data_IF_925477058379
#
_entry.id   IF_925477058379
#
_cell.length_a   1.000
_cell.length_b   1.000
_cell.length_c   1.000
_cell.angle_alpha   90.00
_cell.angle_beta   90.00
_cell.angle_gamma   90.00
#
_symmetry.space_group_name_H-M   'P 1'
#
loop_
_entity.id
_entity.type
_entity.pdbx_description
1 polymer ?
#
# COMPACT_ATOMS: atom_id res chain seq x y z
N UNK A 1 88.61 3.42 -17.74
CA UNK A 1 89.40 2.57 -16.83
C UNK A 1 88.93 1.80 -16.00
N UNK A 2 88.35 0.63 -15.73
CA UNK A 2 88.89 -0.62 -15.00
C UNK A 2 88.45 -0.47 -13.57
N UNK A 3 87.28 -1.43 -12.88
CA UNK A 3 86.69 -2.75 -13.43
C UNK A 3 86.84 -3.02 -11.87
N UNK A 4 85.29 -4.06 -12.28
CA UNK A 4 84.93 -5.59 -10.93
C UNK A 4 85.16 -5.54 -9.58
N UNK A 5 84.10 -6.17 -9.41
CA UNK A 5 83.45 -6.68 -8.66
C UNK A 5 83.88 -7.81 -7.10
N UNK A 6 83.54 -7.73 -6.42
CA UNK A 6 82.20 -8.85 -5.72
C UNK A 6 82.79 -8.91 -4.16
N UNK A 7 82.07 -10.04 -3.34
CA UNK A 7 80.81 -10.47 -3.09
C UNK A 7 80.15 -10.82 -2.00
N UNK A 8 78.76 -11.47 -1.82
CA UNK A 8 78.23 -11.44 -0.71
C UNK A 8 78.45 -12.58 0.26
N UNK A 9 78.21 -12.05 1.46
CA UNK A 9 78.52 -13.28 2.75
C UNK A 9 77.27 -13.44 3.72
N UNK A 10 76.62 -14.42 4.06
CA UNK A 10 75.41 -14.57 5.10
C UNK A 10 75.95 -14.32 6.53
N UNK A 11 75.23 -15.21 7.57
CA UNK A 11 74.22 -15.25 7.70
C UNK A 11 73.75 -14.57 9.15
N UNK A 12 73.28 -15.68 10.39
CA UNK A 12 72.48 -16.42 10.74
C UNK A 12 71.02 -16.44 11.55
N UNK A 13 69.94 -17.26 11.35
CA UNK A 13 69.00 -17.53 12.29
C UNK A 13 68.87 -18.18 13.49
N UNK A 14 68.46 -16.95 14.43
CA UNK A 14 68.53 -17.69 15.64
C UNK A 14 66.38 -17.35 16.19
N UNK A 15 65.58 -18.24 16.79
CA UNK A 15 64.62 -18.37 17.53
C UNK A 15 64.92 -17.91 18.91
N UNK A 16 64.45 -16.58 19.55
CA UNK A 16 63.21 -16.76 21.18
C UNK A 16 62.57 -15.55 21.10
N UNK A 17 61.69 -16.34 22.53
CA UNK A 17 60.43 -15.25 22.71
C UNK A 17 61.23 -14.02 23.74
N UNK A 18 60.40 -12.93 23.78
CA UNK A 18 59.49 -13.05 24.27
C UNK A 18 58.57 -10.86 24.37
N UNK A 19 57.06 -11.53 24.52
CA UNK A 19 56.44 -10.85 25.20
C UNK A 19 56.73 -9.14 25.29
N UNK A 20 55.76 -8.72 25.17
CA UNK A 20 55.15 -7.71 25.75
C UNK A 20 54.20 -7.03 24.85
N UNK A 21 53.11 -6.34 25.80
CA UNK A 21 51.24 -6.81 25.42
C UNK A 21 50.80 -5.68 25.20
N UNK A 22 50.37 -5.54 24.27
CA UNK A 22 48.97 -4.34 23.66
C UNK A 22 48.18 -5.42 23.31
N UNK A 23 46.60 -5.12 24.46
CA UNK A 23 45.88 -6.03 24.07
C UNK A 23 45.08 -4.53 23.30
N UNK A 24 45.03 -5.61 21.94
CA UNK A 24 43.78 -4.35 20.95
C UNK A 24 42.43 -4.56 21.95
N UNK A 25 41.57 -3.49 22.22
CA UNK A 25 40.54 -3.35 22.58
C UNK A 25 39.26 -4.30 21.78
N UNK A 26 38.66 -5.16 22.48
CA UNK A 26 37.93 -6.12 21.87
C UNK A 26 37.21 -5.43 20.58
N UNK A 27 37.28 -5.74 19.31
CA UNK A 27 36.61 -4.60 17.98
C UNK A 27 35.16 -4.73 18.59
N UNK A 28 34.23 -4.05 18.94
CA UNK A 28 32.84 -4.04 18.45
C UNK A 28 32.39 -4.46 17.06
N UNK A 29 32.22 -5.58 17.05
CA UNK A 29 32.20 -6.38 15.32
C UNK A 29 31.08 -6.99 15.38
N UNK A 30 29.96 -5.87 16.52
CA UNK A 30 28.35 -6.30 16.16
C UNK A 30 28.41 -5.34 14.97
N UNK A 31 27.75 -7.41 14.10
CA UNK A 31 28.03 -6.68 12.21
C UNK A 31 26.67 -5.70 12.31
N UNK A 32 26.38 -4.44 11.53
CA UNK A 32 24.66 -3.75 11.08
C UNK A 32 23.68 -4.35 11.58
N UNK A 33 23.95 -5.40 11.43
CA UNK A 33 22.79 -6.24 11.03
C UNK A 33 21.94 -6.90 12.56
N UNK A 34 23.24 -7.06 13.60
CA UNK A 34 22.94 -7.43 14.58
C UNK A 34 22.86 -5.81 15.74
N UNK A 35 22.67 -4.81 15.89
CA UNK A 35 23.00 -3.84 15.82
C UNK A 35 20.70 -3.11 15.29
N UNK A 36 20.75 -3.27 14.13
CA UNK A 36 19.46 -3.13 13.57
C UNK A 36 18.55 -4.08 14.49
N UNK A 37 18.62 -5.31 14.51
CA UNK A 37 18.12 -6.13 15.42
C UNK A 37 17.99 -5.78 16.31
N UNK A 38 18.76 -5.42 17.66
CA UNK A 38 18.73 -4.99 18.80
C UNK A 38 17.65 -3.82 19.30
N UNK A 39 18.06 -2.66 18.15
CA UNK A 39 17.14 -1.53 17.85
C UNK A 39 15.56 -1.74 17.49
N UNK A 40 15.51 -2.56 16.85
CA UNK A 40 13.87 -2.52 16.04
C UNK A 40 13.26 -3.78 17.26
N UNK A 41 13.87 -4.34 18.19
CA UNK A 41 13.33 -4.92 19.63
C UNK A 41 13.59 -4.01 20.57
N UNK A 42 14.42 -3.15 20.87
CA UNK A 42 14.10 -2.29 22.08
C UNK A 42 12.99 -1.41 21.73
N UNK A 43 12.75 -0.56 20.10
CA UNK A 43 11.44 0.16 20.07
C UNK A 43 10.02 -0.88 19.90
N UNK A 44 9.96 -1.83 20.19
CA UNK A 44 8.92 -2.97 20.14
C UNK A 44 8.04 -1.90 21.84
N UNK A 45 6.56 -2.24 20.94
CA UNK A 45 5.86 -1.37 22.06
C UNK A 45 5.18 -2.34 22.53
N UNK A 46 4.72 -2.51 24.14
CA UNK A 46 3.90 -3.27 24.81
C UNK A 46 2.32 -3.45 24.18
N UNK A 47 1.57 -4.62 24.31
CA UNK A 47 0.28 -4.98 23.97
C UNK A 47 -0.52 -3.59 24.90
N UNK A 48 -0.11 -2.99 26.02
CA UNK A 48 -1.21 -2.17 26.94
C UNK A 48 -0.89 -0.67 26.17
N UNK A 49 0.33 -0.44 25.68
CA UNK A 49 1.06 0.90 25.12
C UNK A 49 0.25 1.05 23.60
N UNK A 50 0.31 -0.16 23.36
CA UNK A 50 -1.00 -0.49 21.48
C UNK A 50 -2.26 0.33 22.05
N UNK A 51 -3.28 -0.18 23.17
CA UNK A 51 -4.13 0.14 23.85
C UNK A 51 -4.45 0.85 23.94
N UNK A 52 -3.53 1.89 24.83
CA UNK A 52 -3.60 3.61 25.29
C UNK A 52 -3.37 4.16 24.38
N UNK A 53 -2.85 4.31 23.19
CA UNK A 53 -2.40 4.74 21.77
C UNK A 53 -3.43 4.99 21.03
N UNK A 54 -4.06 3.41 20.40
CA UNK A 54 -5.54 3.41 20.08
C UNK A 54 -6.79 4.49 20.68
N UNK A 55 -6.89 3.86 21.87
CA UNK A 55 -7.53 4.68 22.54
C UNK A 55 -8.05 6.09 23.08
N UNK A 56 -6.72 6.68 23.29
CA UNK A 56 -6.57 8.32 23.73
C UNK A 56 -5.91 8.89 22.77
N UNK A 57 -5.70 8.64 21.47
CA UNK A 57 -5.07 9.23 20.90
C UNK A 57 -5.75 9.01 19.30
N UNK A 58 -5.94 7.99 18.49
CA UNK A 58 -6.15 7.42 17.33
C UNK A 58 -7.44 7.34 16.89
N UNK A 59 -8.50 6.91 17.71
CA UNK A 59 -9.94 6.35 17.94
C UNK A 59 -10.51 7.94 18.21
N UNK A 60 -10.16 8.47 19.04
CA UNK A 60 -10.43 10.38 18.87
C UNK A 60 -10.54 11.18 17.94
N UNK A 61 -9.00 10.80 17.01
CA UNK A 61 -8.60 11.86 16.13
C UNK A 61 -8.74 11.03 15.02
N UNK A 62 -9.15 9.76 14.70
CA UNK A 62 -8.72 9.50 13.62
C UNK A 62 -10.72 8.48 12.96
N UNK A 63 -11.68 8.12 13.62
CA UNK A 63 -12.36 7.79 13.73
C UNK A 63 -13.69 8.51 14.66
N UNK A 64 -13.56 8.86 15.57
CA UNK A 64 -14.75 9.20 16.10
C UNK A 64 -15.43 10.52 15.29
N UNK A 65 -15.16 11.55 14.45
CA UNK A 65 -15.60 12.13 13.99
C UNK A 65 -16.41 11.80 12.63
N UNK A 66 -16.14 10.66 12.38
CA UNK A 66 -16.54 10.18 11.05
C UNK A 66 -17.81 9.38 11.90
N UNK A 67 -17.74 8.48 12.62
CA UNK A 67 -19.49 8.01 13.26
C UNK A 67 -20.63 8.67 13.51
N UNK A 68 -21.62 7.98 12.79
CA UNK A 68 -22.98 8.26 12.12
C UNK A 68 -23.52 9.06 13.58
N UNK A 69 -24.33 10.19 13.64
CA UNK A 69 -25.35 10.35 15.05
C UNK A 69 -26.10 9.05 15.04
N UNK A 70 -26.72 8.65 16.22
CA UNK A 70 -27.72 7.97 16.39
C UNK A 70 -28.83 7.67 15.71
N UNK A 71 -29.14 6.81 14.98
CA UNK A 71 -30.33 6.43 14.22
C UNK A 71 -30.24 6.90 12.81
N UNK A 72 -29.16 6.40 11.96
CA UNK A 72 -29.08 6.42 10.35
C UNK A 72 -29.93 5.36 9.86
N UNK A 73 -30.41 5.49 8.53
CA UNK A 73 -31.65 4.26 7.51
C UNK A 73 -30.82 2.97 7.73
N UNK A 74 -31.79 2.10 7.45
CA UNK A 74 -31.23 1.03 7.64
C UNK A 74 -31.13 0.68 5.82
N UNK A 75 -29.55 0.77 5.54
CA UNK A 75 -29.25 -0.05 4.42
C UNK A 75 -28.00 -0.51 4.99
N UNK A 76 -27.48 -1.53 3.96
CA UNK A 76 -26.06 -2.21 4.14
C UNK A 76 -24.85 -1.42 4.01
N UNK A 77 -23.94 -1.14 5.26
CA UNK A 77 -22.93 -0.09 5.25
C UNK A 77 -21.54 -0.62 4.58
N UNK A 78 -21.49 0.58 3.92
CA UNK A 78 -20.55 -0.25 2.38
C UNK A 78 -18.82 -0.04 3.19
N UNK A 79 -18.02 -0.92 2.92
CA UNK A 79 -16.51 -0.82 2.71
C UNK A 79 -16.12 -1.27 1.50
N UNK A 80 -15.50 0.12 1.03
CA UNK A 80 -14.68 -0.30 -0.57
C UNK A 80 -13.05 -0.08 0.38
N UNK A 81 -12.61 -1.11 -0.48
CA UNK A 81 -11.16 -1.58 -0.22
C UNK A 81 -10.21 -1.82 -1.84
N UNK A 82 -9.56 -0.38 -1.44
CA UNK A 82 -8.70 -0.49 -2.47
C UNK A 82 -7.15 -1.21 -2.43
N UNK A 83 -7.04 -2.07 -3.17
CA UNK A 83 -6.32 -3.35 -3.28
C UNK A 83 -4.76 -2.56 -4.06
N UNK A 84 -3.92 -2.38 -4.11
CA UNK A 84 -2.91 -2.45 -5.05
C UNK A 84 -1.32 -2.17 -4.38
N UNK A 85 -0.01 -2.48 -5.45
CA UNK A 85 1.40 -2.66 -4.71
C UNK A 85 1.17 -1.56 -4.89
N UNK A 86 2.46 -1.26 -3.96
CA UNK A 86 3.42 -0.10 -3.82
C UNK A 86 3.82 0.81 -5.13
N UNK A 87 3.55 1.99 -5.76
CA UNK A 87 3.76 2.53 -7.08
C UNK A 87 2.26 2.26 -7.94
N UNK A 88 1.48 1.61 -7.66
CA UNK A 88 0.20 1.27 -8.45
C UNK A 88 -0.21 2.30 -8.72
N UNK A 89 -0.23 3.38 -7.89
CA UNK A 89 -1.04 4.43 -8.59
C UNK A 89 -2.84 5.17 -7.54
N UNK A 90 -2.59 4.03 -6.57
CA UNK A 90 -3.68 4.80 -5.25
C UNK A 90 -3.76 6.08 -5.13
N UNK A 91 -3.15 6.91 -4.97
CA UNK A 91 -2.89 8.29 -5.04
C UNK A 91 -3.41 9.15 -6.00
N UNK A 92 -4.04 8.94 -7.32
CA UNK A 92 -4.80 8.86 -8.54
C UNK A 92 -5.83 8.41 -8.22
N UNK A 93 -6.24 7.01 -8.18
CA UNK A 93 -7.62 6.25 -7.85
C UNK A 93 -8.59 6.98 -7.10
N UNK A 94 -7.80 6.82 -5.69
CA UNK A 94 -8.92 7.34 -4.65
C UNK A 94 -9.28 7.98 -4.40
N UNK A 95 -8.84 9.01 -5.42
CA UNK A 95 -9.24 10.46 -5.86
C UNK A 95 -10.64 10.58 -6.39
N UNK A 96 -10.82 9.66 -7.33
CA UNK A 96 -11.80 10.03 -8.31
C UNK A 96 -13.31 9.10 -7.40
N UNK A 97 -13.03 8.01 -6.50
CA UNK A 97 -14.13 7.01 -5.86
C UNK A 97 -14.36 8.01 -4.38
N UNK A 98 -13.49 8.44 -4.25
CA UNK A 98 -13.90 10.14 -2.84
C UNK A 98 -14.75 10.98 -3.39
N UNK A 99 -14.55 11.34 -5.13
CA UNK A 99 -15.03 12.41 -5.63
C UNK A 99 -16.94 11.91 -5.65
N UNK A 100 -16.76 10.33 -6.38
CA UNK A 100 -17.97 9.76 -6.66
C UNK A 100 -19.11 9.35 -4.88
N UNK A 101 -18.38 8.96 -4.42
CA UNK A 101 -19.44 9.22 -2.99
C UNK A 101 -20.01 10.65 -2.71
N UNK A 102 -18.81 11.81 -2.89
CA UNK A 102 -19.20 13.24 -2.82
C UNK A 102 -20.68 12.92 -2.96
N UNK A 103 -20.58 12.75 -4.31
CA UNK A 103 -21.48 13.57 -4.81
C UNK A 103 -23.14 12.48 -4.75
N UNK A 104 -22.63 11.49 -5.04
CA UNK A 104 -23.77 10.62 -4.43
C UNK A 104 -24.39 11.03 -2.87
N UNK A 105 -23.36 11.73 -2.10
CA UNK A 105 -24.20 12.32 -0.93
C UNK A 105 -25.00 13.33 -1.08
N UNK A 106 -24.35 13.70 -1.79
CA UNK A 106 -25.64 15.37 -2.25
C UNK A 106 -26.43 15.00 -3.39
N UNK A 107 -26.36 13.87 -4.29
CA UNK A 107 -27.86 13.44 -5.10
C UNK A 107 -28.90 13.10 -4.17
N UNK A 108 -28.48 12.41 -2.67
CA UNK A 108 -29.52 11.58 -1.62
C UNK A 108 -29.83 12.89 -0.60
N UNK A 109 -29.39 14.04 -0.39
CA UNK A 109 -29.42 14.59 0.26
C UNK A 109 -30.19 15.95 -0.13
N UNK A 110 -30.51 16.20 -1.82
CA UNK A 110 -30.74 17.10 -2.47
C UNK A 110 -31.93 16.94 -3.18
N UNK A 111 -32.64 15.75 -2.69
CA UNK A 111 -34.41 15.79 -2.96
C UNK A 111 -35.47 16.72 -2.81
N UNK A 112 -35.26 17.52 -2.32
CA UNK A 112 -35.95 19.04 -1.41
C UNK A 112 -36.19 20.00 -2.49
N UNK A 113 -36.08 19.92 -3.78
CA UNK A 113 -36.51 21.52 -5.06
C UNK A 113 -37.73 22.07 -4.64
N UNK A 114 -38.26 23.00 -3.97
CA UNK A 114 -38.82 23.51 -3.56
C UNK A 114 -38.62 25.20 -2.99
N UNK A 115 -38.89 26.38 -3.55
CA UNK A 115 -38.62 27.93 -3.20
C UNK A 115 -38.46 27.90 -1.93
N UNK A 116 -38.04 28.72 -0.72
CA UNK A 116 -38.11 29.22 0.73
C UNK A 116 -36.83 29.87 1.03
N UNK A 117 -37.38 31.33 0.91
CA UNK A 117 -36.24 31.62 1.98
C UNK A 117 -36.35 32.08 3.07
N UNK A 118 -35.59 30.98 4.09
CA UNK A 118 -35.93 31.03 5.70
C UNK A 118 -34.38 30.14 5.61
N UNK A 119 -34.06 30.50 6.85
CA UNK A 119 -32.66 30.01 7.04
C UNK A 119 -32.66 29.07 7.63
N UNK A 120 -31.49 28.14 7.65
CA UNK A 120 -31.05 27.02 8.87
C UNK A 120 -31.45 25.88 8.67
N UNK A 121 -30.73 25.32 8.16
CA UNK A 121 -31.26 23.92 7.95
C UNK A 121 -29.90 23.02 6.73
N UNK A 122 -28.58 23.42 6.33
CA UNK A 122 -28.31 22.48 5.72
C UNK A 122 -27.75 21.13 6.01
N UNK A 123 -28.52 20.16 5.13
CA UNK A 123 -28.22 18.75 5.46
C UNK A 123 -26.81 18.37 5.49
N UNK A 124 -26.51 17.47 7.09
CA UNK A 124 -25.00 17.59 7.26
C UNK A 124 -24.36 16.23 6.32
N UNK A 125 -23.64 17.14 5.62
CA UNK A 125 -23.01 15.98 4.72
C UNK A 125 -22.25 14.93 5.97
N UNK A 126 -22.46 13.30 5.44
CA UNK A 126 -22.05 12.53 6.10
C UNK A 126 -20.48 12.42 5.68
N UNK A 127 -19.23 12.48 6.64
CA UNK A 127 -18.04 12.26 6.70
C UNK A 127 -17.82 10.67 6.19
N UNK A 128 -16.45 10.90 4.80
CA UNK A 128 -16.29 9.73 4.62
C UNK A 128 -14.80 9.05 5.43
N UNK A 129 -15.30 7.81 5.90
CA UNK A 129 -14.35 7.55 6.82
C UNK A 129 -12.86 6.72 5.60
N UNK A 130 -11.81 7.91 5.20
CA UNK A 130 -10.86 7.45 4.62
C UNK A 130 -9.07 6.71 5.53
N UNK A 131 -9.19 5.16 5.18
CA UNK A 131 -8.17 4.84 6.31
C UNK A 131 -6.90 4.09 5.41
N UNK A 132 -6.14 4.56 6.25
CA UNK A 132 -4.46 4.79 5.30
C UNK A 132 -3.41 3.95 6.15
N UNK A 133 -3.20 2.62 6.03
CA UNK A 133 -2.24 2.19 7.33
C UNK A 133 -0.75 3.72 7.73
N UNK A 134 -0.36 3.89 6.76
CA UNK A 134 0.57 4.84 6.85
C UNK A 134 0.78 5.61 7.59
N UNK A 135 -0.87 6.41 7.97
CA UNK A 135 -1.36 7.40 8.63
C UNK A 135 -0.56 7.10 10.21
N UNK A 136 -0.98 6.10 10.24
CA UNK A 136 -0.70 5.45 11.83
C UNK A 136 0.49 5.35 12.39
N UNK A 137 1.84 5.28 11.49
CA UNK A 137 3.04 5.65 11.66
C UNK A 137 3.69 6.46 12.87
N UNK A 138 3.10 7.92 12.53
CA UNK A 138 2.85 8.68 13.55
C UNK A 138 3.04 8.66 14.98
N UNK A 139 1.73 8.19 15.18
CA UNK A 139 1.51 7.55 16.44
C UNK A 139 2.38 6.57 17.18
N UNK A 140 3.14 5.84 16.37
CA UNK A 140 4.71 5.19 17.28
C UNK A 140 5.60 5.88 18.03
N UNK A 141 5.72 5.63 19.18
CA UNK A 141 6.71 6.90 19.91
C UNK A 141 8.24 6.94 19.43
N UNK A 142 8.50 5.93 18.51
CA UNK A 142 9.86 6.03 18.04
C UNK A 142 10.05 6.35 16.69
N UNK A 143 8.79 6.84 16.13
CA UNK A 143 8.59 7.11 14.61
C UNK A 143 9.72 8.56 14.24
N UNK A 144 9.14 8.68 14.88
CA UNK A 144 9.36 10.77 14.52
C UNK A 144 10.99 10.84 14.71
N UNK A 145 11.85 10.13 16.05
CA UNK A 145 12.94 10.06 16.69
C UNK A 145 14.13 9.25 15.59
N UNK A 146 13.21 8.42 14.34
CA UNK A 146 13.83 7.47 13.91
C UNK A 146 13.97 8.46 12.33
N UNK A 147 12.91 8.94 11.85
CA UNK A 147 13.00 10.16 10.87
C UNK A 147 14.05 11.21 10.87
N UNK A 148 14.30 11.85 12.14
CA UNK A 148 15.27 12.87 12.42
C UNK A 148 16.75 12.50 12.32
N UNK A 149 16.76 11.11 12.53
CA UNK A 149 18.14 10.45 12.42
C UNK A 149 18.66 10.25 11.07
N UNK A 150 19.33 10.92 10.75
CA UNK A 150 20.18 10.29 8.92
C UNK A 150 20.63 8.60 8.89
N UNK A 151 20.94 8.15 10.25
CA UNK A 151 21.68 6.63 10.23
C UNK A 151 20.08 5.51 10.71
N UNK A 152 19.20 5.96 11.62
CA UNK A 152 17.94 5.43 11.68
C UNK A 152 16.64 5.37 10.62
N UNK A 153 16.76 6.45 10.04
CA UNK A 153 15.77 6.94 9.13
C UNK A 153 14.85 5.68 8.37
N UNK A 154 16.02 5.34 7.59
CA UNK A 154 15.27 3.83 7.00
C UNK A 154 14.78 2.75 7.76
N UNK A 155 14.85 3.14 9.01
CA UNK A 155 14.12 2.27 10.29
C UNK A 155 12.38 2.31 10.54
N UNK A 156 12.50 3.89 10.43
CA UNK A 156 11.59 4.34 10.83
C UNK A 156 10.57 3.59 10.23
N UNK A 157 10.12 2.77 8.59
CA UNK A 157 9.05 2.42 8.51
C UNK A 157 9.00 0.40 8.98
N UNK A 158 10.37 0.20 9.37
CA UNK A 158 10.38 -1.35 10.22
C UNK A 158 9.95 -1.03 11.47
N UNK A 159 9.62 -0.02 12.27
CA UNK A 159 9.53 0.40 13.92
C UNK A 159 8.34 0.45 13.57
N UNK A 160 7.79 1.54 13.02
CA UNK A 160 6.65 1.68 13.04
C UNK A 160 5.02 0.80 12.36
N UNK A 161 5.44 0.42 11.34
CA UNK A 161 4.74 -0.67 10.42
C UNK A 161 3.93 -1.55 11.28
N UNK A 162 4.56 -2.57 11.35
CA UNK A 162 4.00 -3.26 12.33
C UNK A 162 2.01 -2.95 13.58
N UNK A 163 2.94 -2.22 14.35
CA UNK A 163 2.07 -1.22 14.46
C UNK A 163 0.83 -0.90 14.03
N UNK A 164 1.18 0.02 13.25
CA UNK A 164 0.02 0.96 12.92
C UNK A 164 -0.45 -0.38 11.48
N UNK A 165 -0.32 -1.39 11.06
CA UNK A 165 -1.53 -2.02 10.64
C UNK A 165 -2.41 -2.93 11.46
N UNK A 166 -1.61 -3.26 12.41
CA UNK A 166 -2.73 -3.17 13.96
C UNK A 166 -3.53 -2.45 14.25
N UNK A 167 -3.65 -1.10 14.21
CA UNK A 167 -4.36 -0.15 14.63
C UNK A 167 -5.07 0.33 13.52
N UNK A 168 -4.60 0.34 12.02
CA UNK A 168 -5.88 0.13 11.02
C UNK A 168 -6.83 -0.82 11.20
N UNK A 169 -6.44 -1.90 11.63
CA UNK A 169 -7.44 -3.57 11.67
C UNK A 169 -8.03 -2.96 12.78
N UNK A 170 -8.14 -2.58 14.00
CA UNK A 170 -8.74 -2.11 15.40
C UNK A 170 -9.72 -0.89 14.78
N UNK A 171 -9.15 -0.12 14.01
CA UNK A 171 -10.03 1.26 13.91
C UNK A 171 -11.06 0.69 12.77
N UNK A 172 -10.85 -0.37 11.82
CA UNK A 172 -11.91 -1.06 10.84
C UNK A 172 -12.87 -1.46 12.00
N UNK A 173 -12.31 -2.68 12.85
CA UNK A 173 -13.65 -3.23 13.40
C UNK A 173 -14.05 -2.29 14.18
N UNK A 174 -13.73 -1.12 14.92
CA UNK A 174 -14.88 -0.23 15.70
C UNK A 174 -15.47 0.41 15.12
N UNK A 175 -14.70 1.16 13.70
CA UNK A 175 -15.90 1.43 12.35
C UNK A 175 -16.86 0.88 11.78
N UNK A 176 -16.49 -0.63 12.10
CA UNK A 176 -17.77 -1.77 11.49
C UNK A 176 -18.53 -1.73 12.64
N UNK A 177 -18.12 -1.73 14.03
CA UNK A 177 -18.83 -1.96 15.13
C UNK A 177 -19.92 -0.49 15.33
N UNK A 178 -19.51 0.27 15.18
CA UNK A 178 -20.23 1.53 14.94
C UNK A 178 -20.94 1.76 13.48
N UNK A 179 -21.18 1.27 12.88
CA UNK A 179 -21.82 1.31 11.55
C UNK A 179 -21.44 2.96 10.65
N UNK A 180 -19.98 2.81 10.47
CA UNK A 180 -19.60 3.92 9.46
C UNK A 180 -19.75 3.55 8.40
N UNK A 181 -20.71 4.39 7.68
CA UNK A 181 -20.82 4.76 6.23
C UNK A 181 -20.35 5.49 5.70
N UNK A 182 -19.92 5.96 4.12
CA UNK A 182 -19.05 5.10 3.48
C UNK A 182 -17.93 4.87 4.33
N UNK A 183 -16.65 3.39 4.41
CA UNK A 183 -15.63 3.28 4.75
C UNK A 183 -14.90 3.01 3.17
N UNK A 184 -13.65 3.56 3.17
CA UNK A 184 -12.78 3.29 2.52
C UNK A 184 -11.17 2.87 3.08
N UNK A 185 -10.77 1.49 2.80
CA UNK A 185 -9.87 1.89 3.15
C UNK A 185 -8.62 1.16 1.82
N UNK A 186 -7.36 2.15 2.03
CA UNK A 186 -6.44 1.56 0.99
C UNK A 186 -5.43 0.56 1.90
N UNK A 187 -5.00 -0.57 0.61
CA UNK A 187 -4.23 -1.46 1.14
C UNK A 187 -3.05 -1.65 0.04
N UNK A 188 -1.60 -1.67 0.27
CA UNK A 188 -0.61 -2.25 -0.61
C UNK A 188 -0.47 -3.79 -0.24
N UNK A 189 -1.03 -4.58 0.74
CA UNK A 189 -0.58 -5.99 0.86
C UNK A 189 0.51 -6.61 0.78
N UNK A 190 1.37 -5.80 1.33
CA UNK A 190 2.68 -6.32 1.63
C UNK A 190 3.07 -7.85 2.78
N UNK A 191 1.90 -8.00 3.36
CA UNK A 191 0.99 -9.23 4.64
C UNK A 191 -0.28 -8.99 4.05
N UNK A 192 -0.32 -10.18 2.75
CA UNK A 192 -1.47 -10.27 2.82
C UNK A 192 -2.69 -10.55 3.80
N UNK A 193 -1.87 -11.23 4.64
CA UNK A 193 -3.45 -11.44 5.61
C UNK A 193 -3.81 -10.73 6.37
N UNK A 194 -3.16 -9.31 6.53
CA UNK A 194 -4.16 -7.95 7.10
C UNK A 194 -4.85 -7.63 6.27
N UNK A 195 -4.77 -7.56 4.96
CA UNK A 195 -6.03 -7.57 4.14
C UNK A 195 -7.25 -8.01 4.27
N UNK A 196 -7.00 -9.68 4.56
CA UNK A 196 -8.37 -10.58 4.81
C UNK A 196 -8.71 -10.13 5.96
N UNK A 197 -8.33 -9.91 7.17
CA UNK A 197 -8.36 -9.78 8.58
C UNK A 197 -9.01 -8.55 7.88
N UNK A 198 -8.72 -7.47 7.66
CA UNK A 198 -9.74 -6.17 7.58
C UNK A 198 -11.22 -6.18 6.45
N UNK A 199 -10.83 -7.39 5.35
CA UNK A 199 -11.88 -8.23 4.66
C UNK A 199 -13.25 -8.48 5.45
N UNK A 200 -12.74 -9.45 6.29
CA UNK A 200 -13.33 -10.19 7.42
C UNK A 200 -14.04 -8.83 8.46
N UNK A 201 -13.54 -8.43 8.92
CA UNK A 201 -14.12 -7.60 9.76
C UNK A 201 -15.23 -6.92 9.24
N UNK A 202 -15.31 -6.20 8.00
CA UNK A 202 -16.26 -5.61 7.34
C UNK A 202 -17.71 -6.44 7.04
N UNK A 203 -16.93 -7.83 6.41
CA UNK A 203 -17.98 -8.81 6.52
C UNK A 203 -18.88 -9.43 6.83
N UNK A 204 -18.35 -9.46 8.49
CA UNK A 204 -19.08 -10.46 9.74
C UNK A 204 -19.55 -9.07 10.07
N UNK A 205 -20.02 -8.24 9.96
CA UNK A 205 -21.04 -6.58 10.71
C UNK A 205 -21.62 -6.62 9.07
N UNK A 206 -21.76 -7.07 8.36
CA UNK A 206 -22.86 -7.15 7.23
C UNK A 206 -22.47 -5.65 6.21
N UNK A 207 -21.46 -5.71 6.38
CA UNK A 207 -20.97 -4.59 4.95
C UNK A 207 -21.02 -5.36 3.88
N UNK A 208 -21.84 -4.26 2.89
CA UNK A 208 -21.25 -4.44 1.44
C UNK A 208 -19.83 -4.28 1.05
N UNK A 209 -18.76 -5.34 0.96
CA UNK A 209 -17.44 -4.95 0.57
C UNK A 209 -17.43 -5.61 -0.79
N UNK A 210 -16.43 -3.91 -1.18
CA UNK A 210 -16.48 -3.79 -2.26
C UNK A 210 -14.82 -3.62 -2.92
N UNK A 211 -14.16 -4.78 -3.40
CA UNK A 211 -12.74 -3.87 -3.71
C UNK A 211 -12.36 -3.83 -5.22
N UNK A 212 -11.17 -3.13 -5.07
CA UNK A 212 -10.86 -2.36 -6.65
C UNK A 212 -9.56 -2.59 -6.69
N UNK A 213 -8.73 -3.52 -7.85
CA UNK A 213 -7.65 -4.11 -7.40
C UNK A 213 -6.88 -2.71 -8.79
N UNK A 214 -5.86 -2.43 -8.46
CA UNK A 214 -4.92 -1.64 -9.38
C UNK A 214 -4.01 -2.66 -9.94
N UNK A 215 -4.61 -3.26 -10.97
CA UNK A 215 -3.85 -3.83 -11.85
C UNK A 215 -2.49 -3.65 -12.50
N UNK A 216 -1.51 -3.46 -12.53
CA UNK A 216 -0.51 -2.36 -12.98
C UNK A 216 1.04 -3.14 -13.08
N UNK A 217 1.77 -3.61 -14.33
CA UNK A 217 2.66 -3.84 -14.14
C UNK A 217 3.98 -3.10 -13.51
N UNK A 218 4.98 -4.93 -12.77
CA UNK A 218 5.85 -4.25 -12.00
C UNK A 218 6.77 -2.70 -12.36
N UNK A 219 6.93 -3.05 -13.55
CA UNK A 219 8.08 -1.49 -14.30
C UNK A 219 7.04 -0.90 -14.22
N UNK A 220 6.07 -0.34 -14.42
CA UNK A 220 5.54 1.26 -13.90
C UNK A 220 4.88 1.32 -12.84
N UNK A 221 5.17 0.02 -12.29
CA UNK A 221 4.89 0.75 -10.40
C UNK A 221 5.99 1.01 -9.88
N UNK A 222 7.00 0.31 -10.21
CA UNK A 222 8.69 0.62 -9.75
C UNK A 222 8.76 2.41 -10.16
N UNK A 223 8.41 2.34 -11.80
CA UNK A 223 8.86 3.68 -11.93
C UNK A 223 7.73 4.80 -11.70
N UNK A 224 6.51 4.48 -11.06
CA UNK A 224 5.39 5.46 -10.40
C UNK A 224 6.00 5.66 -9.31
N UNK A 225 7.12 4.96 -7.65
CA UNK A 225 7.79 4.86 -6.95
C UNK A 225 8.76 6.16 -6.66
N UNK A 226 9.61 5.61 -7.74
CA UNK A 226 11.20 6.39 -7.96
C UNK A 226 10.46 8.12 -8.58
N UNK A 227 9.57 8.32 -9.35
CA UNK A 227 8.59 9.36 -9.85
C UNK A 227 7.85 10.17 -8.16
N UNK A 228 7.20 9.59 -7.70
CA UNK A 228 6.81 9.93 -6.49
C UNK A 228 7.93 10.68 -5.58
N UNK A 229 9.09 9.67 -5.44
CA UNK A 229 10.15 10.15 -4.37
C UNK A 229 10.81 11.54 -4.82
N UNK A 230 10.84 11.53 -6.09
CA UNK A 230 11.85 12.58 -6.74
C UNK A 230 10.66 13.92 -6.39
N UNK A 231 9.50 13.67 -6.72
CA UNK A 231 8.35 15.35 -6.52
C UNK A 231 8.37 15.12 -5.03
N UNK A 232 8.25 14.77 -3.95
CA UNK A 232 8.53 14.33 -2.58
C UNK A 232 9.47 15.35 -2.02
N UNK A 233 10.73 15.26 -2.78
CA UNK A 233 12.32 15.87 -2.65
C UNK A 233 12.53 16.64 -3.33
N UNK A 234 11.88 16.89 -4.22
CA UNK A 234 11.60 18.90 -4.91
C UNK A 234 11.34 19.24 -4.17
N UNK A 235 10.42 19.24 -3.19
CA UNK A 235 9.72 20.22 -1.96
C UNK A 235 10.29 20.19 -0.92
N UNK A 236 11.31 19.41 -1.09
CA UNK A 236 11.84 19.50 0.97
C UNK A 236 13.57 19.86 0.06
N UNK A 237 13.85 21.09 0.97
CA UNK A 237 15.24 21.10 1.04
C UNK A 237 16.41 20.92 -0.14
N UNK A 238 17.06 21.70 -1.10
CA UNK A 238 17.61 21.29 -1.96
C UNK A 238 18.91 20.45 -1.38
N UNK A 239 19.47 19.01 -1.99
CA UNK A 239 20.39 18.71 -1.73
C UNK A 239 20.37 16.81 -1.15
N UNK A 240 19.22 16.55 -0.57
CA UNK A 240 19.37 14.91 -0.60
C UNK A 240 18.83 13.95 -1.46
N UNK A 241 19.91 13.04 -1.36
CA UNK A 241 20.19 12.15 -2.19
C UNK A 241 17.85 11.20 -2.43
N UNK A 242 17.99 10.84 -3.63
CA UNK A 242 16.40 10.54 -3.73
C UNK A 242 16.45 9.10 -2.74
N UNK A 243 15.53 9.06 -1.92
CA UNK A 243 15.04 7.81 -1.49
C UNK A 243 14.45 7.13 -2.43
N UNK A 244 14.44 6.19 -2.72
CA UNK A 244 14.12 4.96 -3.46
C UNK A 244 13.67 3.60 -2.01
N UNK A 245 12.36 3.83 -2.67
CA UNK A 245 11.83 2.79 -1.78
C UNK A 245 12.22 1.09 -2.22
N UNK A 246 12.90 0.68 -1.20
CA UNK A 246 13.91 -1.24 -1.82
C UNK A 246 12.83 -1.57 -1.85
N UNK A 247 13.50 -2.35 -3.68
CA UNK A 247 12.69 -3.64 -4.06
C UNK A 247 12.04 -4.86 -3.55
N UNK A 248 12.53 -4.91 -2.06
CA UNK A 248 11.93 -6.23 -1.70
C UNK A 248 10.81 -6.03 -0.89
N UNK A 249 10.82 -4.14 -0.78
CA UNK A 249 9.31 -3.36 -0.19
C UNK A 249 8.53 -3.52 -1.32
N UNK A 250 8.48 -3.38 -2.37
CA UNK A 250 7.87 -3.56 -3.70
C UNK A 250 7.59 -4.62 -3.97
N UNK A 251 8.10 -5.67 -4.25
CA UNK A 251 8.39 -7.43 -4.63
C UNK A 251 6.93 -8.16 -3.31
N UNK A 252 7.13 -7.85 -1.91
CA UNK A 252 6.89 -7.92 -1.33
C UNK A 252 5.19 -7.81 -1.21
N UNK A 253 4.51 -6.23 -1.71
CA UNK A 253 3.66 -6.16 -2.15
C UNK A 253 3.12 -6.36 -3.27
N UNK A 254 4.20 -6.54 -4.47
CA UNK A 254 3.76 -6.84 -6.04
C UNK A 254 2.76 -8.48 -5.56
N UNK A 255 3.75 -9.71 -5.09
CA UNK A 255 3.40 -10.82 -4.68
C UNK A 255 2.36 -11.00 -3.99
N UNK A 256 2.21 -10.20 -3.27
CA UNK A 256 1.17 -10.45 -1.64
C UNK A 256 -0.55 -9.85 -2.08
N UNK A 257 -0.36 -8.61 -3.74
CA UNK A 257 -1.44 -8.43 -4.22
C UNK A 257 -1.71 -9.69 -5.14
N UNK A 258 -0.95 -10.37 -5.21
CA UNK A 258 -1.71 -11.58 -6.48
C UNK A 258 -2.11 -12.44 -5.21
N UNK A 259 -1.12 -12.89 -4.25
CA UNK A 259 -1.97 -13.59 -2.86
C UNK A 259 -3.11 -13.10 -2.44
N UNK A 260 -3.99 -11.95 -2.40
CA UNK A 260 -4.73 -11.43 -2.04
C UNK A 260 -5.60 -11.87 -3.22
N UNK A 261 -5.20 -11.86 -3.93
CA UNK A 261 -6.38 -11.89 -5.03
C UNK A 261 -6.99 -13.33 -5.34
N UNK A 262 -5.92 -13.98 -5.65
CA UNK A 262 -5.97 -15.76 -5.45
C UNK A 262 -6.77 -15.87 -4.22
N UNK A 263 -6.84 -15.50 -3.14
CA UNK A 263 -7.96 -15.76 -2.31
C UNK A 263 -9.58 -15.36 -2.41
N UNK A 264 -9.17 -14.05 -2.87
CA UNK A 264 -10.69 -13.41 -3.26
C UNK A 264 -11.43 -14.11 -4.48
N UNK A 265 -10.60 -15.06 -5.38
CA UNK A 265 -11.37 -15.55 -6.58
C UNK A 265 -11.69 -16.75 -6.00
N UNK A 266 -11.48 -17.69 -4.67
CA UNK A 266 -11.83 -18.75 -4.60
C UNK A 266 -13.07 -18.70 -3.50
N UNK A 267 -14.08 -19.80 -3.72
CA UNK A 267 -14.75 -19.57 -2.70
C UNK A 267 -14.82 -20.79 -1.81
N UNK A 268 -15.77 -20.53 -0.69
CA UNK A 268 -16.04 -21.48 0.19
C UNK A 268 -15.08 -21.22 1.59
N UNK A 269 -15.11 -21.90 2.71
CA UNK A 269 -14.39 -21.50 3.82
C UNK A 269 -13.09 -20.81 4.02
N UNK A 270 -11.83 -21.41 3.12
CA UNK A 270 -10.74 -21.14 2.96
C UNK A 270 -10.43 -19.81 1.87
N UNK A 271 -11.44 -19.37 1.27
CA UNK A 271 -11.76 -18.63 0.02
C UNK A 271 -11.95 -16.93 0.56
N UNK A 272 -12.15 -16.26 -0.21
CA UNK A 272 -12.88 -14.68 0.44
C UNK A 272 -13.53 -14.44 -0.93
N UNK A 273 -14.06 -15.08 -1.38
CA UNK A 273 -15.02 -14.51 -2.91
C UNK A 273 -16.37 -14.54 -1.91
N UNK A 274 -16.85 -15.45 -0.94
CA UNK A 274 -18.16 -15.25 -0.62
C UNK A 274 -18.08 -13.86 0.40
N UNK A 275 -16.85 -12.98 1.24
CA UNK A 275 -16.99 -11.65 1.86
C UNK A 275 -17.28 -10.59 0.74
N UNK A 276 -17.16 -10.74 -0.66
CA UNK A 276 -17.33 -9.75 -1.42
C UNK A 276 -18.81 -9.56 -2.02
N UNK A 277 -19.17 -8.44 -2.37
CA UNK A 277 -20.35 -8.06 -3.15
C UNK A 277 -19.63 -7.90 -4.42
N UNK A 278 -18.78 -7.11 -4.89
CA UNK A 278 -17.93 -6.42 -6.06
C UNK A 278 -16.49 -6.76 -5.79
N UNK A 279 -16.04 -6.93 -7.05
CA UNK A 279 -14.45 -6.91 -7.38
C UNK A 279 -14.44 -6.52 -8.79
N UNK A 280 -13.48 -5.34 -9.01
CA UNK A 280 -12.97 -4.92 -10.47
C UNK A 280 -11.50 -5.07 -10.02
N UNK A 281 -10.68 -5.21 -11.63
CA UNK A 281 -9.19 -4.85 -11.68
C UNK A 281 -9.36 -3.82 -12.47
N UNK A 282 -8.61 -2.68 -12.04
CA UNK A 282 -8.40 -1.29 -12.50
C UNK A 282 -7.26 -0.64 -13.43
N UNK A 283 -6.42 -0.35 -14.32
CA UNK A 283 -5.65 0.00 -14.57
C UNK A 283 -4.94 1.46 -14.41
N UNK A 284 -3.51 2.05 -14.17
CA UNK A 284 -3.96 2.92 -13.53
C UNK A 284 -4.15 3.99 -14.78
N UNK A 285 -4.55 4.56 -15.83
CA UNK A 285 -5.95 5.38 -16.46
C UNK A 285 -7.11 5.11 -15.96
N UNK A 286 -7.15 3.94 -15.29
CA UNK A 286 -8.98 3.71 -14.47
C UNK A 286 -9.50 3.05 -15.74
N UNK A 287 -9.57 2.21 -16.58
CA UNK A 287 -10.02 1.46 -17.40
C UNK A 287 -10.18 -0.13 -16.26
N UNK A 288 -11.25 -0.37 -16.37
CA UNK A 288 -11.67 -1.90 -15.72
C UNK A 288 -11.79 -2.68 -16.85
N UNK A 289 -10.53 -3.98 -16.35
CA UNK A 289 -9.96 -5.41 -17.13
C UNK A 289 -10.91 -6.55 -16.87
N UNK A 290 -11.40 -6.24 -16.17
CA UNK A 290 -12.08 -7.56 -15.31
C UNK A 290 -13.12 -6.58 -14.21
N UNK A 291 -14.55 -7.11 -14.16
CA UNK A 291 -15.48 -6.80 -12.98
C UNK A 291 -16.45 -8.13 -13.17
N UNK A 292 -16.39 -8.09 -11.52
CA UNK A 292 -17.43 -9.84 -11.37
C UNK A 292 -18.14 -8.86 -9.84
N UNK A 293 -19.37 -9.82 -9.58
CA UNK A 293 -20.57 -9.47 -8.48
C UNK A 293 -20.77 -10.61 -8.30
N UNK A 294 -21.20 -10.57 -6.99
CA UNK A 294 -21.99 -11.76 -6.14
C UNK A 294 -23.35 -11.71 -6.24
N UNK A 295 -24.13 -12.68 -6.52
CA UNK A 295 -25.40 -13.03 -6.30
C UNK A 295 -25.61 -13.79 -5.70
N UNK A 296 -26.88 -14.30 -4.96
CA UNK A 296 -27.43 -15.23 -4.33
C UNK A 296 -26.50 -16.64 -4.50
N UNK A 297 -26.44 -17.25 -5.76
CA UNK A 297 -26.00 -18.54 -6.08
C UNK A 297 -24.30 -18.41 -6.42
N UNK A 298 -23.93 -17.34 -5.94
CA UNK A 298 -22.22 -17.21 -5.58
C UNK A 298 -21.76 -16.17 -7.26
N UNK A 299 -20.82 -16.31 -7.76
CA UNK A 299 -20.31 -15.07 -8.64
C UNK A 299 -20.95 -15.36 -10.19
N UNK A 300 -20.93 -13.89 -10.55
CA UNK A 300 -22.48 -13.74 -11.85
C UNK A 300 -21.62 -14.28 -12.98
N UNK A 301 -19.99 -14.24 -12.79
CA UNK A 301 -19.37 -14.68 -14.06
C UNK A 301 -18.66 -15.76 -13.22
N UNK A 302 -18.05 -16.41 -14.21
CA UNK A 302 -17.05 -17.30 -13.74
C UNK A 302 -15.62 -16.57 -13.46
N UNK A 303 -15.28 -16.69 -11.81
CA UNK A 303 -14.23 -16.56 -11.11
C UNK A 303 -12.98 -16.36 -12.27
N UNK A 304 -12.36 -15.05 -12.17
CA UNK A 304 -11.27 -15.33 -12.99
C UNK A 304 -10.20 -14.05 -12.83
N UNK A 305 -10.75 -13.41 -11.59
CA UNK A 305 -9.86 -12.36 -10.76
C UNK A 305 -7.95 -12.42 -10.92
N UNK A 306 -7.64 -13.96 -10.03
CA UNK A 306 -6.87 -13.99 -10.36
C UNK A 306 -5.56 -14.18 -11.83
N UNK A 307 -6.52 -14.65 -12.74
CA UNK A 307 -6.31 -14.58 -14.35
C UNK A 307 -6.14 -13.31 -15.25
N UNK A 308 -6.95 -12.40 -14.70
CA UNK A 308 -7.01 -11.20 -15.15
C UNK A 308 -6.01 -10.31 -14.64
N UNK A 309 -5.25 -10.48 -13.29
CA UNK A 309 -4.64 -9.75 -12.81
C UNK A 309 -3.08 -10.06 -13.16
N UNK A 310 -2.94 -11.35 -13.36
CA UNK A 310 -1.77 -12.02 -14.20
C UNK A 310 -1.15 -11.53 -15.67
N UNK A 311 -2.68 -11.79 -16.02
CA UNK A 311 -2.61 -11.01 -17.85
C UNK A 311 -2.60 -9.62 -17.68
N UNK A 312 -2.87 -9.15 -17.18
CA UNK A 312 -2.85 -7.62 -17.04
C UNK A 312 -1.03 -6.83 -16.43
N UNK A 313 -0.85 -7.79 -15.91
CA UNK A 313 0.68 -7.32 -15.03
C UNK A 313 1.55 -7.70 -16.13
N UNK A 314 1.41 -9.08 -17.31
CA UNK A 314 2.56 -9.37 -18.54
C UNK A 314 2.38 -9.08 -19.44
N UNK A 315 1.21 -8.22 -19.72
CA UNK A 315 1.06 -7.53 -20.82
C UNK A 315 1.74 -7.09 -21.76
N UNK A 316 2.00 -6.40 -22.97
CA UNK A 316 2.75 -5.12 -23.65
C UNK A 316 2.56 -4.04 -23.07
N UNK A 317 2.94 -2.69 -22.70
CA UNK A 317 2.52 -1.23 -22.70
C UNK A 317 1.88 -1.00 -24.25
N UNK A 318 0.65 -0.60 -23.44
CA UNK A 318 0.20 0.34 -24.54
C UNK A 318 0.56 1.11 -25.23
N UNK A 319 1.05 2.67 -26.35
CA UNK A 319 1.78 3.62 -27.09
C UNK A 319 1.58 4.43 -25.68
N UNK A 320 0.28 5.10 -25.28
CA UNK A 320 0.41 5.91 -24.31
C UNK A 320 1.60 5.71 -23.28
N UNK A 321 1.04 4.54 -22.52
CA UNK A 321 1.99 4.08 -21.12
C UNK A 321 3.53 3.77 -21.56
N UNK A 322 3.93 2.93 -23.00
CA UNK A 322 5.14 3.48 -23.86
C UNK A 322 5.78 4.93 -23.39
N UNK A 323 5.00 5.43 -23.71
CA UNK A 323 5.42 7.61 -23.92
C UNK A 323 5.60 7.93 -22.97
N UNK A 324 4.71 7.55 -21.48
CA UNK A 324 4.84 8.39 -20.10
C UNK A 324 6.06 7.31 -19.64
N UNK A 325 6.00 6.40 -20.23
CA UNK A 325 7.02 5.07 -19.31
C UNK A 325 8.51 6.21 -19.53
N UNK A 326 8.45 6.46 -20.97
CA UNK A 326 10.13 6.63 -21.44
C UNK A 326 10.12 8.67 -21.23
N UNK A 327 9.02 9.68 -20.81
CA UNK A 327 9.26 10.46 -20.32
C UNK A 327 9.72 10.21 -18.53
N UNK A 328 8.74 9.63 -18.01
CA UNK A 328 9.89 9.46 -16.60
C UNK A 328 10.91 8.61 -16.62
N UNK A 329 11.51 7.78 -17.18
CA UNK A 329 13.37 7.31 -17.30
C UNK A 329 13.64 8.71 -17.32
N UNK A 330 13.41 9.79 -18.50
CA UNK A 330 14.04 11.05 -19.13
C UNK A 330 14.33 11.63 -18.02
N UNK A 331 13.18 11.91 -17.00
CA UNK A 331 13.32 12.61 -15.69
C UNK A 331 13.95 11.94 -15.11
N UNK A 332 14.17 10.66 -14.95
CA UNK A 332 14.99 9.88 -13.54
C UNK A 332 16.70 10.15 -14.35
N UNK A 333 16.77 9.90 -15.31
CA UNK A 333 18.07 9.64 -16.14
C UNK A 333 18.60 11.66 -16.10
N UNK A 334 17.98 12.15 -15.98
CA UNK A 334 18.24 13.81 -15.76
C UNK A 334 18.59 14.00 -14.39
N UNK A 335 18.32 13.34 -13.32
CA UNK A 335 18.65 13.44 -12.19
C UNK A 335 20.30 13.40 -11.69
N UNK A 336 21.28 12.60 -12.87
CA UNK A 336 22.30 12.80 -12.61
C UNK A 336 22.95 11.84 -11.15
N UNK A 337 22.07 10.96 -10.65
CA UNK A 337 22.50 10.16 -9.45
C UNK A 337 22.33 8.88 -9.98
N UNK A 338 23.66 8.12 -9.18
CA UNK A 338 23.71 6.56 -9.54
C UNK A 338 23.12 5.54 -9.04
N UNK A 339 22.35 6.19 -7.96
CA UNK A 339 20.86 5.30 -7.39
C UNK A 339 19.84 5.47 -8.70
N UNK A 340 19.92 6.71 -9.21
CA UNK A 340 18.40 6.84 -10.11
C UNK A 340 18.65 5.88 -11.50
N UNK A 341 19.93 6.09 -11.86
CA UNK A 341 20.42 5.26 -13.04
C UNK A 341 20.11 3.54 -12.38
N UNK A 342 20.88 3.23 -11.58
CA UNK A 342 20.63 1.53 -11.07
C UNK A 342 18.75 1.20 -11.50
N UNK A 343 17.78 1.58 -10.79
CA UNK A 343 16.55 2.10 -10.71
C UNK A 343 15.97 1.71 -11.92
N UNK A 344 16.27 2.77 -12.95
CA UNK A 344 15.93 2.69 -14.29
C UNK A 344 16.53 1.60 -15.45
N UNK A 345 17.87 1.23 -14.80
CA UNK A 345 18.11 -0.26 -15.27
C UNK A 345 17.08 -1.23 -14.92
N UNK A 346 16.83 -1.03 -13.93
CA UNK A 346 15.97 -2.54 -13.12
C UNK A 346 14.53 -2.30 -14.12
N UNK A 347 14.25 -0.82 -13.80
CA UNK A 347 12.96 -0.79 -14.73
C UNK A 347 12.85 -1.18 -16.39
N UNK A 348 13.74 -0.97 -16.88
CA UNK A 348 14.19 -1.03 -18.22
C UNK A 348 14.17 -2.55 -18.82
N UNK A 349 14.85 -3.58 -17.50
CA UNK A 349 14.73 -4.55 -17.98
C UNK A 349 13.51 -5.47 -17.52
N UNK A 350 13.12 -4.79 -16.72
CA UNK A 350 11.62 -5.29 -16.20
C UNK A 350 9.83 -4.59 -17.55
N UNK A 351 10.27 -3.68 -18.21
CA UNK A 351 9.58 -3.68 -19.41
C UNK A 351 10.07 -4.37 -20.65
N UNK A 352 11.32 -4.89 -20.59
CA UNK A 352 11.80 -5.59 -21.86
C UNK A 352 11.03 -6.96 -21.77
N UNK A 353 10.56 -7.44 -20.68
CA UNK A 353 10.03 -8.48 -20.45
C UNK A 353 8.57 -8.74 -20.54
N UNK A 354 7.57 -7.25 -20.96
CA UNK A 354 6.91 -7.07 -21.11
C UNK A 354 5.67 -7.40 -22.44
N UNK A 355 4.94 -8.51 -22.52
CA UNK A 355 3.98 -8.62 -23.63
C UNK A 355 4.96 -10.19 -24.39
N UNK A 356 5.70 -10.05 -23.64
CA UNK A 356 6.39 -11.64 -24.15
C UNK A 356 5.49 -13.07 -23.25
N UNK A 357 4.48 -13.74 -24.68
CA UNK A 357 3.80 -14.86 -24.77
C UNK A 357 2.57 -14.69 -24.27
N UNK A 358 1.37 -14.51 -23.88
CA UNK A 358 0.15 -14.25 -23.71
C UNK A 358 -0.31 -12.89 -24.63
N UNK A 359 -0.90 -12.10 -26.03
CA UNK A 359 -1.02 -11.40 -26.62
C UNK A 359 -2.81 -10.72 -26.48
N UNK A 360 -3.52 -11.59 -25.84
CA UNK A 360 -4.96 -11.22 -25.98
C UNK A 360 -4.62 -9.67 -24.34
N UNK A 361 -5.66 -8.94 -25.18
CA UNK A 361 -6.07 -7.65 -24.69
C UNK A 361 -7.12 -7.74 -24.03
N UNK A 362 -7.70 -7.68 -22.17
CA UNK A 362 -9.32 -7.27 -22.11
C UNK A 362 -9.83 -6.49 -22.54
N UNK A 363 -10.48 -7.22 -22.91
CA UNK A 363 -11.99 -5.76 -22.81
C UNK A 363 -11.52 -4.19 -22.15
N UNK A 364 -11.43 -2.70 -22.40
CA UNK A 364 -11.29 -2.19 -21.31
C UNK A 364 -12.76 -1.32 -21.58
N UNK A 365 -13.34 -1.19 -20.48
CA UNK A 365 -14.37 -0.10 -19.95
C UNK A 365 -14.11 0.59 -19.28
N UNK A 366 -14.56 1.38 -19.44
CA UNK A 366 -13.91 2.87 -18.42
C UNK A 366 -14.51 2.85 -16.96
N UNK A 367 -14.11 2.90 -16.04
CA UNK A 367 -14.03 2.76 -14.42
C UNK A 367 -15.16 4.05 -14.17
N UNK A 368 -16.30 3.27 -13.82
CA UNK A 368 -17.06 3.75 -13.46
C UNK A 368 -17.67 3.85 -11.83
N UNK A 369 -16.59 4.91 -11.57
CA UNK A 369 -17.35 5.08 -9.87
C UNK A 369 -18.01 5.31 -8.92
N UNK A 370 -19.22 5.86 -9.89
CA UNK A 370 -20.35 6.38 -9.64
C UNK A 370 -21.64 4.90 -9.25
N UNK A 371 -21.17 3.83 -10.15
CA UNK A 371 -22.04 2.62 -10.07
C UNK A 371 -21.03 1.71 -8.75
N UNK A 372 -19.73 1.96 -9.10
CA UNK A 372 -18.85 1.12 -8.26
C UNK A 372 -19.50 1.46 -6.70
N UNK A 373 -19.67 2.46 -6.44
CA UNK A 373 -20.13 3.27 -5.30
C UNK A 373 -21.59 3.63 -4.42
N UNK A 374 -22.39 3.02 -5.76
CA UNK A 374 -24.06 2.86 -5.43
C UNK A 374 -24.23 2.16 -3.95
N UNK A 375 -25.17 2.49 -3.27
CA UNK A 375 -25.75 1.54 -1.99
C UNK A 375 -26.66 0.29 -2.56
N UNK A 376 -25.69 -0.84 -2.06
CA UNK A 376 -26.49 -2.03 -2.60
C UNK A 376 -27.91 -2.19 -2.13
N UNK A 377 -28.76 -2.56 -2.92
CA UNK A 377 -30.17 -2.57 -2.75
C UNK A 377 -30.32 -3.58 -1.40
N UNK A 378 -31.01 -3.17 -0.79
CA UNK A 378 -31.57 -4.72 0.26
C UNK A 378 -32.41 -5.27 -0.66
N UNK A 379 -31.88 -6.38 -1.51
CA UNK A 379 -32.79 -7.31 -2.13
C UNK A 379 -32.37 -8.42 -1.32
N UNK A 380 -32.03 -8.88 -0.04
CA UNK A 380 -32.69 -9.76 0.66
C UNK A 380 -33.58 -9.92 1.46
N UNK A 381 -34.86 -10.17 0.90
CA UNK A 381 -36.38 -10.05 1.77
C UNK A 381 -36.36 -10.79 2.64
N UNK A 382 -36.94 -10.52 3.46
CA UNK A 382 -37.11 -10.70 4.59
C UNK A 382 -37.97 -12.45 4.69
N UNK A 383 -37.05 -12.90 5.07
CA UNK A 383 -37.90 -14.49 5.20
C UNK A 383 -37.87 -14.47 6.82
N UNK A 384 -38.80 -13.73 7.65
CA UNK A 384 -38.67 -14.14 9.02
C UNK A 384 -39.90 -15.77 8.59
N UNK A 385 -39.83 -17.02 9.55
CA UNK A 385 -40.29 -17.65 9.59
C UNK A 385 -41.97 -17.30 10.66
#
# INVERSE_FOLDING_TARGET
MVSARDPLVAPPSRVRENNNGNADPPGDSGSADDETTRLLAAWRISPETHDHILRTRILPAELDPFLPEVGGKSTRPRAILILGQTGAGKTHFTPRLLSALRQQQQEEGGGGGGGGDDGGGGGEKRPILHLIADTYKRYHPHYAACLASARHAGLASRVAGPAAARWLLAVCERAADARADPVVVEAAARRPDEFRAVARAFAARDYAVRVAVLAVPAALSRLGIAQEEEQKEGHGDRGMPVRFTPKAVHDASFEGVEAVVGWLDEDGEAGGGELLDRIVMVRRGGEVVYGNERAENGWVKEAAALAALRRERARGLTDEERKTAEEGIRMLKSLGDPKADREVEEIEELMAGLGIGDRTVSEMMPFDAADFVKPADLGRDDIHP
#
